data_IF_947845920100
#
_entry.id   IF_947845920100
#
_cell.length_a   1.000
_cell.length_b   1.000
_cell.length_c   1.000
_cell.angle_alpha   90.00
_cell.angle_beta   90.00
_cell.angle_gamma   90.00
#
_symmetry.space_group_name_H-M   'P 1'
#
loop_
_entity.id
_entity.type
_entity.pdbx_description
1 polymer ?
#
# COMPACT_ATOMS: atom_id res chain seq x y z
N UNK A 1 7.46 11.46 -8.87
CA UNK A 1 6.62 10.14 -7.32
C UNK A 1 6.33 10.03 -6.29
N UNK A 2 4.97 10.69 -5.99
CA UNK A 2 4.66 11.37 -4.93
C UNK A 2 3.54 10.82 -4.25
N UNK A 3 3.78 9.77 -2.89
CA UNK A 3 2.68 9.40 -2.17
C UNK A 3 1.50 10.65 -2.03
N UNK A 4 0.77 10.19 -1.98
CA UNK A 4 -0.73 11.05 -2.34
C UNK A 4 -1.45 10.70 -0.50
N UNK A 5 -1.67 9.92 -0.96
CA UNK A 5 -3.12 9.28 0.19
C UNK A 5 -2.19 7.79 0.53
N UNK A 6 -2.33 7.02 2.25
CA UNK A 6 -1.64 6.34 2.76
C UNK A 6 -2.66 5.82 3.64
N UNK A 7 -3.63 4.60 3.81
CA UNK A 7 -4.52 4.03 4.85
C UNK A 7 -4.08 2.65 5.06
N UNK A 8 -4.42 2.46 6.38
CA UNK A 8 -3.81 1.27 7.27
C UNK A 8 -5.20 0.59 7.76
N UNK A 9 -5.97 -0.38 7.45
CA UNK A 9 -7.14 -1.24 8.05
C UNK A 9 -6.49 -2.37 8.83
N UNK A 10 -7.03 -2.55 10.41
CA UNK A 10 -6.85 -4.21 10.37
C UNK A 10 -8.35 -4.95 9.78
N UNK A 11 -7.67 -6.44 9.64
CA UNK A 11 -8.96 -6.83 9.25
C UNK A 11 -9.69 -7.28 10.39
N UNK A 12 -9.21 -7.69 11.84
CA UNK A 12 -9.85 -7.94 12.68
C UNK A 12 -9.87 -7.44 13.93
N UNK A 13 -9.84 -7.98 14.96
CA UNK A 13 -9.60 -7.21 16.64
C UNK A 13 -8.41 -8.16 17.37
N UNK A 14 -7.26 -8.27 17.28
CA UNK A 14 -6.31 -8.89 17.83
C UNK A 14 -5.03 -8.52 17.44
N UNK A 15 -4.02 -8.12 18.50
CA UNK A 15 -2.03 -8.19 18.07
C UNK A 15 -1.74 -9.01 16.83
N UNK A 16 -2.16 -9.87 16.15
CA UNK A 16 -1.51 -10.63 15.58
C UNK A 16 -2.39 -10.35 14.32
N UNK A 17 -2.93 -9.68 14.30
CA UNK A 17 -3.95 -9.34 12.89
C UNK A 17 -3.26 -8.59 11.67
N UNK A 18 -4.10 -9.29 10.36
CA UNK A 18 -3.99 -8.56 9.30
C UNK A 18 -3.62 -6.92 8.86
N UNK A 19 -2.82 -6.44 8.67
CA UNK A 19 -2.89 -5.04 8.37
C UNK A 19 -3.09 -5.19 6.79
N UNK A 20 -4.20 -4.11 6.12
CA UNK A 20 -4.49 -4.25 4.94
C UNK A 20 -3.82 -2.73 4.64
N UNK A 21 -2.86 -2.49 3.61
CA UNK A 21 -2.45 -1.11 3.74
C UNK A 21 -3.40 -0.68 1.83
N UNK A 22 -3.73 0.55 1.88
CA UNK A 22 -3.89 0.49 0.63
C UNK A 22 -2.90 2.11 0.44
N UNK A 23 -2.81 2.38 -0.52
CA UNK A 23 -1.81 3.97 -1.19
C UNK A 23 -1.94 4.18 -2.39
N UNK A 24 -2.34 5.99 -2.49
CA UNK A 24 -1.80 6.25 -3.87
C UNK A 24 -0.60 7.01 -4.39
N UNK A 25 -0.04 6.59 -5.01
CA UNK A 25 1.48 6.71 -5.43
C UNK A 25 1.14 8.16 -7.11
N UNK A 26 1.42 8.97 -7.16
CA UNK A 26 1.40 10.24 -8.37
C UNK A 26 2.76 9.73 -9.09
N UNK A 27 2.97 9.53 -10.42
CA UNK A 27 3.30 9.45 -10.93
C UNK A 27 3.31 10.18 -12.37
N UNK A 28 4.25 11.44 -13.18
CA UNK A 28 3.60 11.92 -14.35
C UNK A 28 2.32 12.60 -14.22
N UNK A 29 2.10 12.77 -13.46
CA UNK A 29 0.17 13.34 -13.37
C UNK A 29 -0.50 12.21 -13.03
N UNK A 30 -0.18 11.34 -13.00
CA UNK A 30 -1.40 9.82 -13.31
C UNK A 30 -0.97 9.44 -11.70
N UNK A 31 -2.16 9.11 -10.95
CA UNK A 31 -2.48 8.41 -10.37
C UNK A 31 -2.45 6.67 -9.73
N UNK A 32 -1.55 6.09 -9.21
CA UNK A 32 -1.98 4.82 -9.25
C UNK A 32 -2.05 3.93 -7.69
N UNK A 33 -2.73 3.07 -7.92
CA UNK A 33 -3.35 2.48 -6.41
C UNK A 33 -2.70 1.18 -6.03
N UNK A 34 -1.91 1.08 -4.65
CA UNK A 34 -0.82 0.19 -4.23
C UNK A 34 -2.30 -1.03 -3.24
N UNK A 35 -1.81 -1.79 -3.29
CA UNK A 35 -2.45 -2.70 -2.30
C UNK A 35 -1.34 -3.50 -1.63
N UNK A 36 -1.15 -3.69 -0.55
CA UNK A 36 -0.84 -4.57 0.39
C UNK A 36 -1.34 -5.69 1.86
N UNK A 37 -1.06 -6.43 2.42
CA UNK A 37 -1.25 -6.72 3.07
C UNK A 37 -0.37 -8.19 4.02
N UNK A 38 -0.24 -7.96 5.10
CA UNK A 38 0.73 -8.33 6.07
C UNK A 38 0.26 -8.09 7.39
N UNK A 39 0.92 -9.30 8.41
CA UNK A 39 0.47 -9.28 9.72
C UNK A 39 1.55 -8.31 10.20
N UNK A 40 2.47 -7.70 9.54
CA UNK A 40 4.12 -6.77 9.65
C UNK A 40 3.52 -5.83 9.08
N UNK A 41 2.73 -4.33 9.03
CA UNK A 41 1.98 -3.32 8.76
C UNK A 41 4.07 -2.76 7.95
N UNK A 42 4.67 -2.98 8.42
CA UNK A 42 5.98 -2.45 7.74
C UNK A 42 6.10 -3.10 6.25
N UNK A 43 6.17 -4.24 6.17
CA UNK A 43 5.85 -5.18 4.99
C UNK A 43 4.71 -5.17 4.39
N UNK A 44 3.13 -5.11 4.80
CA UNK A 44 2.54 -4.92 3.60
C UNK A 44 2.64 -3.11 3.24
N UNK A 45 3.00 -2.51 3.96
CA UNK A 45 3.36 -1.04 3.45
C UNK A 45 4.48 -1.13 1.68
N UNK A 46 5.80 -1.93 2.18
CA UNK A 46 6.36 -2.09 0.71
C UNK A 46 5.68 -2.81 0.15
N UNK A 47 4.94 -4.24 0.47
CA UNK A 47 4.36 -4.66 -1.00
C UNK A 47 3.13 -3.60 -1.62
N UNK A 48 2.48 -2.72 -0.72
CA UNK A 48 1.69 -1.60 -1.82
C UNK A 48 2.16 -0.57 -2.66
N UNK A 49 3.37 -0.38 -1.84
CA UNK A 49 4.35 0.42 -2.82
C UNK A 49 4.81 -0.02 -4.09
N UNK A 50 5.62 -1.07 -3.72
CA UNK A 50 5.62 -2.08 -5.10
C UNK A 50 4.31 -2.09 -6.27
N UNK A 51 3.55 -2.57 -5.25
CA UNK A 51 2.26 -3.11 -6.26
C UNK A 51 1.49 -1.56 -7.47
N UNK A 52 2.02 -0.44 -6.08
CA UNK A 52 1.95 0.83 -7.00
C UNK A 52 3.21 1.27 -8.58
N UNK A 53 4.03 1.05 -8.29
CA UNK A 53 5.26 0.91 -8.87
C UNK A 53 4.76 0.37 -9.72
N UNK A 54 4.84 -0.84 -9.84
CA UNK A 54 4.55 -1.59 -10.71
C UNK A 54 3.77 -1.99 -11.67
N UNK A 55 3.33 -1.03 -11.97
CA UNK A 55 1.97 -0.61 -12.51
C UNK A 55 2.08 0.80 -13.80
N UNK A 56 2.71 1.06 -13.54
CA UNK A 56 3.73 2.58 -14.44
C UNK A 56 5.58 2.26 -14.87
N UNK A 57 6.09 0.88 -14.30
CA UNK A 57 7.28 1.01 -14.74
C UNK A 57 7.24 -0.44 -15.66
N UNK A 58 6.34 -1.38 -15.70
CA UNK A 58 5.72 -2.51 -16.82
C UNK A 58 5.63 -1.97 -18.04
#
# INVERSE_FOLDING_TARGET
>A
MNLQEFTIQSINKGSNDIGKVHMQVEHAGVVYYGFGANTDIVAASVEAYINAINQFVK
#
